data_IF_492518814083
#
_entry.id   IF_492518814083
#
_cell.length_a   1.000
_cell.length_b   1.000
_cell.length_c   1.000
_cell.angle_alpha   90.00
_cell.angle_beta   90.00
_cell.angle_gamma   90.00
#
_symmetry.space_group_name_H-M   'P 1'
#
loop_
_entity.id
_entity.type
_entity.pdbx_description
1 polymer ?
#
# COMPACT_ATOMS: atom_id res chain seq x y z
N UNK A 1 -22.77 25.47 5.81
CA UNK A 1 -21.20 24.55 6.07
C UNK A 1 -20.26 24.74 5.16
N UNK A 2 -19.33 24.94 4.46
CA UNK A 2 -18.65 24.34 3.69
C UNK A 2 -16.99 24.28 4.41
N UNK A 3 -16.27 23.62 3.40
CA UNK A 3 -14.83 23.41 3.43
C UNK A 3 -14.60 23.71 1.98
N UNK A 4 -13.43 24.83 2.51
CA UNK A 4 -12.42 25.40 1.34
C UNK A 4 -10.92 24.86 1.61
N UNK A 5 -10.30 24.43 1.01
CA UNK A 5 -8.90 24.10 1.05
C UNK A 5 -7.79 24.35 -0.71
N UNK A 6 -6.93 24.38 -0.36
CA UNK A 6 -5.70 24.60 -1.37
C UNK A 6 -4.93 24.16 -1.03
N UNK A 7 -4.24 23.44 -2.51
CA UNK A 7 -3.55 22.02 -2.63
C UNK A 7 -2.59 23.32 -3.75
N UNK A 8 -1.10 22.76 -3.45
CA UNK A 8 -0.08 23.09 -4.48
C UNK A 8 0.88 22.05 -4.51
N UNK A 9 1.94 22.08 -5.48
CA UNK A 9 3.28 21.78 -5.38
C UNK A 9 3.15 19.84 -4.89
N UNK A 10 3.90 19.62 -4.52
CA UNK A 10 4.06 18.08 -3.54
C UNK A 10 2.68 17.98 -2.70
N UNK A 11 2.26 18.59 -2.14
CA UNK A 11 0.73 18.44 -1.73
C UNK A 11 0.09 17.84 -2.80
N UNK A 12 -0.43 18.10 -3.98
CA UNK A 12 -1.20 17.72 -4.88
C UNK A 12 -0.90 15.99 -5.30
N UNK A 13 0.66 15.76 -4.60
CA UNK A 13 1.31 14.36 -4.87
C UNK A 13 0.81 13.03 -3.68
N UNK A 14 0.97 13.72 -2.95
CA UNK A 14 0.56 12.84 -1.67
C UNK A 14 -1.25 12.62 -1.74
N UNK A 15 -1.97 13.87 -2.09
CA UNK A 15 -3.76 13.80 -2.45
C UNK A 15 -3.78 12.57 -3.13
N UNK A 16 -3.37 13.31 -4.67
CA UNK A 16 -3.82 12.25 -4.93
C UNK A 16 -3.39 10.53 -4.92
N UNK A 17 -2.21 10.44 -4.49
CA UNK A 17 -1.58 8.96 -3.83
C UNK A 17 -2.50 8.56 -2.99
N UNK A 18 -2.77 8.99 -2.16
CA UNK A 18 -3.65 8.93 -1.14
C UNK A 18 -5.48 8.66 -1.77
N UNK A 19 -5.67 9.16 -2.66
CA UNK A 19 -6.98 8.84 -3.20
C UNK A 19 -6.73 7.46 -4.37
N UNK A 20 -6.01 7.66 -4.82
CA UNK A 20 -5.84 6.40 -5.73
C UNK A 20 -5.55 4.69 -4.88
N UNK A 21 -4.73 4.86 -3.59
CA UNK A 21 -4.94 3.77 -2.24
C UNK A 21 -6.09 3.28 -2.36
N UNK A 22 -7.05 4.63 -1.99
CA UNK A 22 -8.24 4.28 -1.42
C UNK A 22 -9.03 3.78 -2.43
N UNK A 23 -8.97 4.19 -3.82
CA UNK A 23 -9.90 4.19 -4.77
C UNK A 23 -9.61 2.30 -5.48
N UNK A 24 -8.44 1.83 -4.88
CA UNK A 24 -8.35 0.62 -5.33
C UNK A 24 -9.30 -0.47 -4.33
N UNK A 25 -9.11 0.55 -3.31
CA UNK A 25 -10.45 -0.69 -2.17
C UNK A 25 -11.82 -0.31 -2.07
N UNK A 26 -12.34 0.30 -2.39
CA UNK A 26 -13.43 0.97 -2.44
C UNK A 26 -13.79 2.11 -3.87
N UNK A 27 -15.33 2.06 -4.06
CA UNK A 27 -15.83 2.66 -5.07
C UNK A 27 -16.58 4.12 -4.58
N UNK A 28 -16.58 4.17 -3.22
CA UNK A 28 -16.93 5.38 -2.44
C UNK A 28 -16.05 6.03 -1.74
N UNK A 29 -15.57 7.37 -1.69
CA UNK A 29 -14.97 7.99 -0.95
C UNK A 29 -15.86 8.89 0.16
N UNK A 30 -15.58 8.80 1.72
CA UNK A 30 -15.69 9.25 2.76
C UNK A 30 -15.13 10.52 2.95
N UNK A 31 -15.62 11.47 2.85
CA UNK A 31 -14.66 13.07 3.65
C UNK A 31 -15.25 13.59 4.73
N UNK A 32 -14.96 13.94 5.61
CA UNK A 32 -14.66 14.43 6.75
C UNK A 32 -13.65 15.16 7.41
N UNK A 33 -14.26 16.21 7.15
CA UNK A 33 -13.49 17.90 7.70
C UNK A 33 -13.70 18.52 9.22
N UNK A 34 -13.13 18.09 9.37
CA UNK A 34 -12.68 19.39 10.73
C UNK A 34 -11.38 20.35 10.88
N UNK A 35 -11.79 21.58 11.86
CA UNK A 35 -11.07 22.62 11.75
C UNK A 35 -9.30 22.00 11.83
N UNK A 36 -8.98 21.38 12.43
CA UNK A 36 -7.69 20.32 12.23
C UNK A 36 -6.97 19.60 11.44
N UNK A 37 -7.84 18.74 10.92
CA UNK A 37 -7.74 17.47 9.28
C UNK A 37 -8.65 17.52 8.85
N UNK A 38 -8.37 17.27 7.73
CA UNK A 38 -9.13 16.09 6.92
C UNK A 38 -8.85 14.97 6.93
N UNK A 39 -10.31 14.42 6.66
CA UNK A 39 -9.79 12.46 6.80
C UNK A 39 -11.13 12.08 5.57
N UNK A 40 -10.18 11.36 4.97
CA UNK A 40 -10.56 10.65 3.90
C UNK A 40 -10.88 8.97 3.87
N UNK A 41 -12.10 8.35 4.28
CA UNK A 41 -12.10 7.05 3.89
C UNK A 41 -13.06 6.22 3.04
N UNK A 42 -13.07 4.59 2.82
CA UNK A 42 -13.26 4.35 1.82
C UNK A 42 -13.16 2.80 2.73
N UNK A 43 -14.33 2.27 2.34
CA UNK A 43 -14.57 0.36 2.18
C UNK A 43 -14.75 -0.70 1.54
N UNK A 44 -14.58 -1.45 1.43
CA UNK A 44 -14.35 -2.33 0.08
C UNK A 44 -16.39 -2.82 0.06
N UNK A 45 -16.58 -3.22 -1.04
CA UNK A 45 -17.85 -4.04 -0.73
C UNK A 45 -17.92 -4.98 0.39
N UNK A 46 -17.26 -5.81 0.93
CA UNK A 46 -17.01 -7.25 1.16
C UNK A 46 -17.25 -6.58 2.68
N UNK A 47 -17.01 -5.37 3.08
CA UNK A 47 -16.83 -4.56 4.96
C UNK A 47 -15.73 -5.50 5.11
N UNK A 48 -15.14 -6.17 4.70
CA UNK A 48 -13.76 -6.95 5.27
C UNK A 48 -12.40 -5.96 5.05
N UNK A 49 -12.41 -5.03 4.60
CA UNK A 49 -11.00 -3.86 4.52
C UNK A 49 -11.62 -2.28 4.56
N UNK A 50 -11.12 -1.59 5.32
CA UNK A 50 -11.63 -0.23 5.54
C UNK A 50 -10.18 0.35 5.29
N UNK A 51 -9.82 1.58 5.15
CA UNK A 51 -8.64 2.05 4.97
C UNK A 51 -8.98 3.86 4.85
N UNK A 52 -7.82 4.58 5.67
CA UNK A 52 -8.24 5.69 5.65
C UNK A 52 -7.16 6.88 5.79
N UNK A 53 -6.87 7.62 4.80
CA UNK A 53 -5.77 8.95 4.89
C UNK A 53 -6.30 9.86 5.75
N UNK A 54 -5.64 10.73 6.32
CA UNK A 54 -5.79 12.12 7.10
C UNK A 54 -4.91 13.34 6.71
N UNK A 55 -4.85 13.80 6.12
CA UNK A 55 -4.13 15.46 6.04
C UNK A 55 -4.55 16.50 7.31
N UNK A 56 -3.32 16.80 7.82
CA UNK A 56 -3.78 17.72 8.75
C UNK A 56 -4.00 19.40 8.25
N UNK A 57 -4.50 20.24 8.76
CA UNK A 57 -4.74 21.50 8.18
C UNK A 57 -3.60 21.88 7.55
N UNK A 58 -2.65 22.22 7.78
CA UNK A 58 -1.15 22.29 7.94
C UNK A 58 -0.43 21.73 6.62
N UNK A 59 -0.93 20.74 6.51
CA UNK A 59 -0.99 20.33 5.13
C UNK A 59 -1.00 20.80 3.43
N UNK A 60 -2.10 21.58 3.75
CA UNK A 60 -2.93 22.68 2.70
C UNK A 60 -2.28 24.15 2.84
N UNK A 61 -2.19 24.77 1.65
CA UNK A 61 -1.76 26.26 1.14
C UNK A 61 -2.80 26.70 2.11
N UNK A 62 -3.97 26.62 2.28
CA UNK A 62 -5.48 27.04 2.86
C UNK A 62 -5.92 25.89 3.22
N UNK A 63 -6.92 25.59 4.26
CA UNK A 63 -7.81 25.11 4.90
C UNK A 63 -8.60 25.55 5.47
N UNK A 64 -9.68 25.71 5.70
CA UNK A 64 -11.19 26.33 6.03
C UNK A 64 -12.10 25.89 6.43
N UNK A 65 -12.65 25.78 7.63
CA UNK A 65 -14.03 25.08 7.63
C UNK A 65 -14.94 25.73 8.25
N UNK A 66 -15.98 26.17 7.72
CA UNK A 66 -17.12 27.43 7.63
C UNK A 66 -18.29 26.67 8.18
N UNK A 67 -19.08 27.44 9.02
CA UNK A 67 -20.80 27.19 10.11
C UNK A 67 -20.75 26.06 10.32
N UNK A 68 -20.12 25.14 10.55
CA UNK A 68 -19.77 23.76 11.45
C UNK A 68 -18.71 23.46 12.00
N UNK A 69 -18.41 22.30 13.35
CA UNK A 69 -17.36 21.71 13.76
C UNK A 69 -16.82 20.75 12.62
N UNK A 70 -17.32 20.02 12.43
CA UNK A 70 -17.68 18.84 11.75
C UNK A 70 -18.24 19.10 10.19
N UNK A 71 -17.70 18.74 8.85
CA UNK A 71 -18.59 18.48 7.16
C UNK A 71 -17.95 17.37 6.83
N UNK A 72 -19.51 16.31 6.80
CA UNK A 72 -19.02 14.80 6.08
C UNK A 72 -20.19 15.02 4.70
N UNK A 73 -19.20 14.47 4.20
CA UNK A 73 -19.89 14.03 2.63
C UNK A 73 -19.51 12.81 1.64
N UNK A 74 -20.39 11.53 1.44
CA UNK A 74 -19.65 10.43 0.53
C UNK A 74 -19.39 11.46 -1.01
N UNK A 75 -18.67 10.83 -1.93
CA UNK A 75 -18.38 11.32 -3.03
C UNK A 75 -18.13 9.61 -4.32
N UNK A 76 -18.19 9.47 -5.33
CA UNK A 76 -17.98 8.63 -6.07
C UNK A 76 -16.39 8.83 -6.11
N UNK A 77 -15.89 7.68 -6.09
CA UNK A 77 -14.03 7.49 -5.79
C UNK A 77 -13.77 7.96 -7.34
N UNK A 78 -14.60 7.42 -8.73
CA UNK A 78 -14.18 7.50 -9.88
C UNK A 78 -14.55 8.64 -10.60
N UNK A 79 -15.34 9.39 -9.45
CA UNK A 79 -15.55 10.90 -10.08
C UNK A 79 -14.15 12.04 -9.78
N UNK A 80 -14.02 11.58 -8.44
CA UNK A 80 -13.10 12.43 -7.69
C UNK A 80 -11.44 11.94 -8.29
N UNK A 81 -11.23 11.04 -8.70
CA UNK A 81 -9.92 10.30 -9.37
C UNK A 81 -10.23 11.16 -10.96
N UNK A 82 -10.89 11.19 -11.48
CA UNK A 82 -11.26 11.80 -12.73
C UNK A 82 -10.54 13.05 -12.99
N UNK A 83 -10.56 14.03 -11.55
CA UNK A 83 -9.92 15.16 -11.27
C UNK A 83 -8.41 15.32 -11.87
N UNK A 84 -8.27 14.51 -11.18
CA UNK A 84 -6.19 13.68 -11.36
C UNK A 84 -6.18 13.06 -12.49
N UNK A 85 -6.94 13.02 -13.80
CA UNK A 85 -6.36 12.23 -14.88
C UNK A 85 -5.86 14.03 -15.53
N UNK A 86 -5.89 14.78 -15.42
CA UNK A 86 -5.93 16.41 -15.99
C UNK A 86 -4.08 16.26 -15.44
N UNK A 87 -2.95 16.43 -16.39
CA UNK A 87 -1.61 16.67 -16.02
C UNK A 87 -0.99 17.76 -16.01
N UNK A 88 0.14 17.82 -15.16
CA UNK A 88 0.65 19.50 -14.95
C UNK A 88 -0.12 20.10 -13.86
N UNK A 89 -1.00 19.75 -13.25
CA UNK A 89 -2.17 20.57 -12.37
C UNK A 89 -0.77 21.58 -11.68
N UNK A 90 -1.05 22.71 -11.67
CA UNK A 90 -0.02 23.67 -10.91
C UNK A 90 -0.64 24.17 -9.24
N UNK A 91 -1.90 24.17 -9.18
CA UNK A 91 -3.14 24.53 -8.09
C UNK A 91 -4.12 23.70 -7.86
N UNK A 92 -4.85 23.15 -7.45
CA UNK A 92 -6.17 22.76 -6.74
C UNK A 92 -6.81 23.34 -5.86
N UNK A 93 -8.07 24.08 -6.17
CA UNK A 93 -8.92 24.68 -5.13
C UNK A 93 -10.10 23.58 -4.69
N UNK A 94 -10.17 23.06 -3.80
CA UNK A 94 -11.53 22.47 -3.48
C UNK A 94 -12.51 23.07 -2.44
N UNK A 95 -13.93 22.80 -2.95
CA UNK A 95 -14.97 22.96 -2.17
C UNK A 95 -15.87 22.39 -1.89
N UNK A 96 -16.59 21.96 -0.81
CA UNK A 96 -17.17 20.93 -0.53
C UNK A 96 -18.39 21.94 0.30
N UNK A 97 -19.37 22.15 -0.71
CA UNK A 97 -20.98 22.67 0.04
C UNK A 97 -21.86 21.54 0.09
N UNK A 98 -22.17 21.94 1.53
CA UNK A 98 -23.45 20.10 1.89
C UNK A 98 -24.58 21.41 2.20
N UNK A 99 -24.82 22.36 1.77
CA UNK A 99 -26.12 23.00 1.58
C UNK A 99 -26.31 22.87 0.31
N UNK A 100 -25.62 22.78 -1.00
CA UNK A 100 -25.21 22.68 -2.53
C UNK A 100 -25.43 21.23 -2.62
N UNK A 101 -24.80 20.28 -1.96
CA UNK A 101 -24.43 18.59 -1.55
C UNK A 101 -23.77 18.61 -2.74
N UNK A 102 -22.91 19.19 -3.09
CA UNK A 102 -21.82 19.66 -4.12
C UNK A 102 -20.29 19.47 -3.30
N UNK A 103 -19.30 18.94 -4.48
CA UNK A 103 -17.94 19.21 -4.20
C UNK A 103 -17.62 19.18 -5.65
N UNK A 104 -16.72 20.73 -5.45
CA UNK A 104 -16.06 21.76 -6.46
C UNK A 104 -15.02 21.39 -6.33
N UNK A 105 -13.89 20.91 -7.74
CA UNK A 105 -12.49 20.95 -8.03
C UNK A 105 -12.62 22.22 -8.80
N UNK A 106 -11.68 23.15 -8.91
CA UNK A 106 -11.31 24.14 -9.86
C UNK A 106 -9.49 23.81 -10.19
N UNK A 107 -9.29 23.26 -11.10
CA UNK A 107 -7.75 23.20 -11.31
C UNK A 107 -7.21 23.97 -12.44
N UNK A 108 -6.18 24.42 -12.29
CA UNK A 108 -5.09 25.10 -13.34
C UNK A 108 -4.15 24.30 -13.44
N UNK A 109 -3.44 24.30 -14.75
CA UNK A 109 -2.35 23.54 -15.04
C UNK A 109 -0.94 24.49 -15.83
N UNK A 110 0.06 24.45 -15.70
CA UNK A 110 0.79 24.80 -16.42
C UNK A 110 0.98 25.61 -17.63
N UNK A 111 -0.13 25.27 -18.68
CA UNK A 111 -0.15 25.86 -19.64
C UNK A 111 -1.47 26.86 -20.04
N UNK A 112 -1.74 27.14 -18.31
CA UNK A 112 -2.80 28.10 -18.79
C UNK A 112 -4.58 27.66 -18.35
N UNK A 113 -4.34 26.42 -18.58
CA UNK A 113 -6.05 25.36 -18.79
C UNK A 113 -6.19 25.67 -17.54
N UNK A 114 -7.48 26.23 -17.29
CA UNK A 114 -8.43 25.81 -16.15
C UNK A 114 -9.82 24.68 -16.32
N UNK A 115 -9.94 24.08 -15.22
CA UNK A 115 -10.95 23.22 -15.43
C UNK A 115 -11.55 23.01 -13.93
N UNK A 116 -13.15 23.16 -14.01
CA UNK A 116 -13.96 22.98 -13.11
C UNK A 116 -14.29 21.60 -12.85
N UNK A 117 -14.73 20.80 -11.81
CA UNK A 117 -14.77 19.39 -11.62
C UNK A 117 -16.26 19.79 -10.82
N UNK A 118 -17.25 19.60 -10.69
CA UNK A 118 -18.60 19.56 -10.23
C UNK A 118 -19.22 18.47 -10.04
N UNK A 119 -18.49 17.29 -8.53
CA UNK A 119 -19.36 16.15 -7.92
C UNK A 119 -20.59 16.13 -7.13
N UNK A 120 -21.29 15.40 -7.53
CA UNK A 120 -22.54 15.67 -6.70
C UNK A 120 -22.04 14.59 -5.22
N UNK A 121 -22.21 15.05 -4.20
CA UNK A 121 -22.21 14.18 -3.01
C UNK A 121 -23.22 13.62 -2.96
N UNK A 122 -23.31 12.50 -2.08
CA UNK A 122 -24.14 11.32 -1.24
C UNK A 122 -24.10 11.84 0.08
N UNK A 123 -25.19 10.90 0.80
CA UNK A 123 -25.29 10.91 1.65
C UNK A 123 -24.26 9.30 1.92
N UNK A 124 -23.80 9.54 3.34
CA UNK A 124 -23.00 9.05 3.38
C UNK A 124 -23.47 8.44 5.32
N UNK A 125 -23.27 7.48 5.57
CA UNK A 125 -23.14 6.84 6.84
C UNK A 125 -21.10 7.01 7.74
N UNK A 126 -21.14 7.65 8.40
CA UNK A 126 -19.86 7.47 9.32
C UNK A 126 -19.52 5.98 9.57
N UNK A 127 -18.72 5.44 9.05
CA UNK A 127 -17.64 5.03 9.22
C UNK A 127 -16.14 4.72 10.09
N UNK A 128 -15.73 4.21 10.98
CA UNK A 128 -15.13 4.21 12.32
C UNK A 128 -14.10 3.33 11.92
N UNK A 129 -13.44 2.70 11.74
CA UNK A 129 -12.91 1.18 12.79
C UNK A 129 -12.16 1.65 14.21
N UNK A 130 -12.36 1.51 15.21
CA UNK A 130 -11.04 1.87 16.41
C UNK A 130 -10.93 0.38 16.55
N UNK A 131 -9.47 0.22 16.44
CA UNK A 131 -8.75 -0.68 16.79
C UNK A 131 -7.76 -0.48 17.37
N UNK A 132 -7.31 -0.73 18.86
CA UNK A 132 -6.49 -1.07 19.80
C UNK A 132 -5.35 -1.53 19.60
N UNK A 133 -4.33 -1.21 18.47
CA UNK A 133 -3.30 -1.69 17.92
C UNK A 133 -2.15 -1.69 18.54
N UNK A 134 -2.17 -0.88 19.44
CA UNK A 134 -1.39 -1.17 20.51
C UNK A 134 -0.96 -2.01 21.51
N UNK A 135 -2.10 -2.77 21.51
CA UNK A 135 -2.00 -3.93 22.36
C UNK A 135 -2.01 -5.03 21.77
N UNK A 136 -1.64 -5.05 20.37
CA UNK A 136 -1.62 -6.33 19.58
C UNK A 136 0.43 -6.84 19.90
N UNK A 137 0.05 -8.29 20.38
CA UNK A 137 1.40 -8.51 20.77
C UNK A 137 2.20 -8.73 19.53
N UNK A 138 2.05 -8.33 18.27
CA UNK A 138 3.24 -8.51 16.92
C UNK A 138 2.72 -7.42 15.84
N UNK A 139 4.18 -6.66 16.26
CA UNK A 139 4.43 -5.94 15.32
C UNK A 139 5.46 -5.87 13.97
N UNK A 140 5.40 -5.61 12.99
CA UNK A 140 6.34 -5.70 11.72
C UNK A 140 6.74 -4.98 10.85
N UNK A 141 8.09 -4.10 11.43
CA UNK A 141 8.48 -2.93 10.16
C UNK A 141 8.96 -3.54 9.49
N UNK A 142 8.75 -3.45 8.10
CA UNK A 142 9.30 -3.90 6.48
C UNK A 142 9.77 -2.69 5.35
N UNK A 143 10.42 -2.80 4.52
CA UNK A 143 10.57 -1.64 3.73
C UNK A 143 9.55 -2.14 2.66
N UNK A 144 8.30 -1.03 2.27
CA UNK A 144 7.33 -1.24 1.87
C UNK A 144 8.02 -2.06 0.14
N UNK A 145 8.83 -1.69 -0.30
CA UNK A 145 9.48 -2.23 -1.69
C UNK A 145 9.76 -3.59 -1.44
N UNK A 146 10.41 -3.92 -0.86
CA UNK A 146 11.22 -4.66 -0.41
C UNK A 146 9.97 -6.07 -0.05
N UNK A 147 9.23 -5.55 0.99
CA UNK A 147 7.86 -6.57 1.33
C UNK A 147 6.97 -6.20 -0.13
N UNK A 148 6.82 -5.75 -0.89
CA UNK A 148 6.11 -5.51 -2.04
C UNK A 148 6.54 -7.07 -3.03
N UNK A 149 7.89 -6.61 -3.00
CA UNK A 149 8.33 -7.73 -4.14
C UNK A 149 9.00 -9.18 -3.67
N UNK A 150 8.67 -9.34 -2.46
CA UNK A 150 8.88 -10.38 -1.93
C UNK A 150 7.89 -11.05 -2.09
N UNK A 151 6.48 -10.22 -1.60
CA UNK A 151 5.15 -10.85 -2.12
C UNK A 151 4.90 -10.81 -3.64
N UNK A 152 5.53 -10.49 -4.48
CA UNK A 152 5.58 -10.96 -5.83
C UNK A 152 5.67 -12.41 -6.84
N UNK A 153 6.43 -13.20 -5.25
CA UNK A 153 6.67 -14.63 -5.63
C UNK A 153 5.19 -15.49 -5.90
N UNK A 154 3.72 -14.78 -5.22
CA UNK A 154 2.70 -15.64 -4.88
C UNK A 154 1.84 -15.39 -6.10
N UNK A 155 1.33 -15.94 -6.44
CA UNK A 155 0.49 -15.75 -7.71
C UNK A 155 -0.46 -15.14 -7.99
N UNK A 156 -0.43 -14.19 -8.66
CA UNK A 156 -1.18 -12.88 -9.26
C UNK A 156 -2.62 -13.29 -9.41
N UNK A 157 -2.97 -14.20 -8.94
CA UNK A 157 -4.46 -14.73 -9.00
C UNK A 157 -5.09 -14.80 -7.47
N UNK A 158 -3.75 -14.88 -6.72
CA UNK A 158 -4.19 -15.60 -5.06
C UNK A 158 -4.53 -14.38 -4.44
N UNK A 159 -5.76 -14.88 -3.75
CA UNK A 159 -6.78 -13.86 -2.93
C UNK A 159 -6.18 -13.44 -2.11
N UNK A 160 -5.77 -14.46 -1.21
CA UNK A 160 -5.23 -14.63 0.55
C UNK A 160 -4.05 -15.13 0.96
N UNK A 161 -3.28 -14.45 1.90
CA UNK A 161 -2.27 -15.38 2.51
C UNK A 161 -2.58 -15.38 4.02
N UNK A 162 -1.47 -16.26 4.44
CA UNK A 162 -1.33 -16.18 6.24
C UNK A 162 -0.21 -15.53 6.45
N UNK A 163 0.31 -14.86 7.51
CA UNK A 163 1.59 -14.17 7.88
C UNK A 163 0.85 -15.29 9.21
N UNK A 164 2.41 -15.96 9.13
CA UNK A 164 2.93 -16.71 10.56
C UNK A 164 4.19 -15.84 11.60
N UNK A 165 3.39 -15.66 12.77
CA UNK A 165 4.91 -14.88 13.10
C UNK A 165 5.01 -15.67 15.22
N UNK A 166 6.17 -15.96 14.96
CA UNK A 166 6.72 -16.89 16.31
C UNK A 166 7.63 -16.15 16.87
N UNK A 167 7.81 -16.40 18.53
CA UNK A 167 8.46 -15.50 19.31
C UNK A 167 10.48 -15.39 18.45
N UNK A 168 10.84 -15.06 18.92
CA UNK A 168 11.98 -15.10 18.37
C UNK A 168 13.03 -15.20 19.21
N UNK A 169 12.43 -16.92 19.72
CA UNK A 169 13.35 -17.70 21.27
C UNK A 169 13.75 -19.04 20.50
N UNK A 170 13.92 -18.86 18.92
CA UNK A 170 14.60 -19.99 18.25
C UNK A 170 15.79 -20.22 18.12
N UNK A 171 16.83 -19.29 19.44
CA UNK A 171 17.93 -19.56 19.93
C UNK A 171 18.18 -21.40 20.54
N UNK A 172 18.68 -22.24 19.11
CA UNK A 172 18.77 -23.40 19.44
C UNK A 172 17.89 -24.57 18.64
N UNK A 173 17.23 -24.25 17.52
CA UNK A 173 17.00 -25.19 16.36
C UNK A 173 17.57 -24.68 14.86
N UNK A 174 18.33 -25.02 14.28
CA UNK A 174 19.10 -24.18 13.10
C UNK A 174 18.41 -23.06 12.11
N UNK A 175 17.03 -22.38 12.98
CA UNK A 175 15.95 -21.67 12.06
C UNK A 175 16.17 -20.26 13.06
N UNK A 176 17.27 -20.19 13.48
CA UNK A 176 17.69 -18.82 13.98
C UNK A 176 17.64 -17.91 13.31
N UNK A 177 16.33 -16.68 13.12
CA UNK A 177 16.26 -15.38 12.06
C UNK A 177 15.03 -16.02 11.59
N UNK A 178 14.57 -17.00 11.21
CA UNK A 178 13.37 -17.66 10.13
C UNK A 178 11.86 -17.37 11.19
N UNK A 179 11.71 -16.51 11.94
CA UNK A 179 10.44 -16.15 13.14
C UNK A 179 9.24 -16.27 11.94
N UNK A 180 9.43 -15.68 10.95
CA UNK A 180 7.80 -14.90 10.41
C UNK A 180 7.94 -16.21 8.82
N UNK A 181 6.95 -16.38 8.66
CA UNK A 181 6.37 -17.52 7.35
C UNK A 181 5.67 -16.81 6.87
N UNK A 182 5.51 -16.80 5.80
CA UNK A 182 4.22 -16.00 4.95
C UNK A 182 3.73 -17.51 3.56
N UNK A 183 2.02 -18.12 3.63
CA UNK A 183 1.98 -19.19 2.68
C UNK A 183 0.88 -18.51 2.05
N UNK A 184 0.62 -19.25 0.70
CA UNK A 184 -0.64 -18.77 -0.17
C UNK A 184 -2.04 -19.70 1.00
N UNK A 185 -3.01 -19.08 0.95
CA UNK A 185 -4.29 -19.57 1.08
C UNK A 185 -5.03 -19.74 -0.13
N UNK A 186 -6.21 -20.94 0.42
CA UNK A 186 -6.55 -21.54 -1.05
C UNK A 186 -7.89 -21.87 0.26
N UNK A 187 -9.33 -21.02 0.19
CA UNK A 187 -10.75 -21.55 0.85
C UNK A 187 -11.22 -22.74 0.19
N UNK A 188 -11.11 -24.22 0.76
CA UNK A 188 -11.33 -25.52 0.76
C UNK A 188 -12.65 -25.19 -0.02
N UNK A 189 -13.85 -24.22 0.62
CA UNK A 189 -15.17 -24.37 0.15
C UNK A 189 -15.19 -23.79 -1.13
N UNK A 190 -14.17 -22.88 -1.63
CA UNK A 190 -14.01 -22.99 -3.33
C UNK A 190 -13.56 -24.07 -4.22
N UNK A 191 -13.52 -25.21 -4.04
CA UNK A 191 -13.53 -26.00 -4.52
C UNK A 191 -11.83 -26.32 -5.57
N UNK A 192 -10.82 -25.09 -5.30
CA UNK A 192 -9.88 -25.11 -6.08
C UNK A 192 -8.73 -25.41 -5.68
N UNK A 193 -8.75 -25.97 -4.32
CA UNK A 193 -7.40 -26.01 -3.40
C UNK A 193 -6.64 -27.26 -4.02
N UNK A 194 -7.38 -28.40 -4.48
CA UNK A 194 -6.60 -29.56 -5.28
C UNK A 194 -5.75 -29.17 -6.47
N UNK A 195 -5.82 -28.04 -7.01
CA UNK A 195 -4.96 -27.74 -8.33
C UNK A 195 -4.44 -26.87 -8.25
N UNK A 196 -3.98 -26.05 -6.75
CA UNK A 196 -3.41 -24.33 -6.57
C UNK A 196 -2.21 -24.72 -6.41
N UNK A 197 -1.15 -23.50 -6.48
CA UNK A 197 0.31 -24.06 -6.45
C UNK A 197 0.40 -23.75 -5.02
N UNK A 198 0.76 -24.23 -3.98
CA UNK A 198 0.98 -23.89 -2.27
C UNK A 198 2.44 -23.14 -2.83
N UNK A 199 2.73 -22.04 -2.24
CA UNK A 199 3.73 -21.28 -1.97
C UNK A 199 3.73 -20.73 -0.39
N UNK A 200 5.22 -21.31 0.19
CA UNK A 200 5.36 -20.78 1.57
C UNK A 200 6.79 -19.92 1.47
N UNK A 201 6.94 -19.17 2.13
CA UNK A 201 8.39 -17.92 2.53
C UNK A 201 8.76 -18.48 3.80
N UNK A 202 9.58 -18.14 4.12
CA UNK A 202 10.51 -18.20 4.96
C UNK A 202 11.37 -17.06 5.54
N UNK A 203 10.97 -16.42 6.22
CA UNK A 203 11.55 -14.54 6.21
C UNK A 203 12.58 -14.83 7.52
N UNK A 204 13.68 -14.36 7.13
CA UNK A 204 14.66 -14.32 7.72
C UNK A 204 14.74 -12.93 8.21
N UNK A 205 13.91 -12.58 10.03
CA UNK A 205 13.29 -11.05 10.30
C UNK A 205 14.69 -10.30 10.64
N UNK A 206 16.10 -10.80 10.48
CA UNK A 206 17.23 -9.97 10.47
C UNK A 206 17.41 -9.38 9.14
N UNK A 207 17.13 -10.14 8.49
CA UNK A 207 16.88 -9.54 6.81
C UNK A 207 16.32 -8.59 6.32
N UNK A 208 15.34 -8.73 6.12
CA UNK A 208 13.79 -8.49 5.73
C UNK A 208 13.59 -7.19 6.28
N UNK A 209 13.33 -7.83 7.46
CA UNK A 209 12.44 -6.57 8.50
C UNK A 209 13.65 -5.58 9.36
N UNK A 210 13.19 -3.91 9.50
CA UNK A 210 13.60 -2.99 10.20
C UNK A 210 13.50 -3.26 11.80
N UNK A 211 12.65 -4.06 11.58
CA UNK A 211 12.22 -4.35 13.02
C UNK A 211 10.97 -5.42 13.39
N UNK A 212 11.19 -6.47 14.29
CA UNK A 212 10.11 -7.53 14.69
C UNK A 212 10.29 -7.45 16.26
N UNK A 213 8.64 -7.60 16.31
CA UNK A 213 8.55 -8.13 17.70
C UNK A 213 7.01 -8.58 17.52
N UNK A 214 7.40 -9.38 18.97
CA UNK A 214 6.19 -10.17 19.47
C UNK A 214 6.40 -10.53 20.88
N UNK A 215 5.72 -10.26 21.61
CA UNK A 215 5.23 -10.20 22.66
C UNK A 215 4.45 -11.67 23.33
N UNK A 216 4.36 -12.10 22.73
CA UNK A 216 3.63 -13.42 22.75
C UNK A 216 4.32 -14.69 23.20
N UNK A 217 3.98 -15.45 23.65
CA UNK A 217 5.07 -17.03 24.04
C UNK A 217 4.17 -17.71 22.62
N UNK A 218 3.03 -17.57 22.37
CA UNK A 218 2.18 -18.66 21.21
C UNK A 218 2.61 -17.88 20.15
N UNK A 219 2.53 -18.18 18.68
CA UNK A 219 2.84 -18.16 17.56
C UNK A 219 1.06 -17.14 17.21
N UNK A 220 1.49 -16.07 16.20
CA UNK A 220 0.57 -15.60 15.83
C UNK A 220 -0.10 -15.68 14.68
N UNK A 221 -1.13 -16.25 13.99
CA UNK A 221 -1.74 -16.61 12.87
C UNK A 221 -2.37 -15.51 11.97
N UNK A 222 -2.57 -15.08 10.93
CA UNK A 222 -3.80 -14.36 10.59
C UNK A 222 -3.34 -14.29 8.97
N UNK A 223 -4.94 -14.45 8.30
CA UNK A 223 -4.77 -15.14 7.00
C UNK A 223 -5.90 -13.77 6.34
N UNK A 224 -5.37 -13.17 5.36
CA UNK A 224 -6.19 -12.03 4.77
C UNK A 224 -5.91 -11.32 3.05
N UNK A 225 -6.76 -10.52 2.99
CA UNK A 225 -6.93 -10.29 1.47
C UNK A 225 -5.33 -9.29 0.91
N UNK A 226 -4.82 -10.37 0.09
CA UNK A 226 -3.00 -9.53 -0.51
C UNK A 226 -3.52 -8.86 -1.55
N UNK A 227 -4.19 -8.58 -2.30
CA UNK A 227 -4.74 -7.23 -3.43
C UNK A 227 -4.98 -6.26 -2.56
N UNK A 228 -5.76 -6.64 -1.33
CA UNK A 228 -6.18 -5.14 -0.92
C UNK A 228 -4.64 -4.96 0.62
N UNK A 229 -4.38 -5.83 1.17
CA UNK A 229 -2.88 -5.40 1.83
C UNK A 229 -1.64 -4.56 0.31
N UNK A 230 -1.63 -4.77 0.14
CA UNK A 230 -0.44 -4.43 -1.13
C UNK A 230 -0.89 -3.13 -1.61
N UNK A 231 -2.44 -2.80 -1.64
CA UNK A 231 -3.02 -1.02 -1.99
C UNK A 231 -2.27 -0.36 -0.99
N UNK A 232 -1.89 -0.46 0.15
CA UNK A 232 -1.24 0.44 1.71
C UNK A 232 0.30 -0.10 1.03
N UNK A 233 1.20 -1.45 0.90
CA UNK A 233 2.44 -1.30 0.41
C UNK A 233 2.57 -0.04 -0.85
N UNK A 234 1.79 -0.08 -1.77
CA UNK A 234 2.03 0.67 -3.30
C UNK A 234 1.92 2.18 -2.44
N UNK A 235 0.77 2.22 -1.61
CA UNK A 235 1.17 3.71 -0.96
C UNK A 235 2.59 4.20 -0.02
N UNK A 236 2.37 3.00 0.69
CA UNK A 236 3.99 3.45 1.53
C UNK A 236 5.29 3.99 0.87
N UNK A 237 5.45 2.94 -0.44
CA UNK A 237 6.38 3.05 -1.22
C UNK A 237 6.38 4.74 -1.94
N UNK A 238 4.86 4.84 -2.32
CA UNK A 238 5.32 6.55 -3.00
C UNK A 238 5.41 7.74 -1.86
N UNK A 239 5.63 7.29 -1.27
CA UNK A 239 5.35 7.93 0.58
C UNK A 239 7.21 8.17 0.56
N UNK A 240 7.75 6.98 0.36
CA UNK A 240 9.39 6.69 0.72
C UNK A 240 9.19 6.19 2.41
N UNK A 241 7.99 5.79 3.10
CA UNK A 241 7.77 5.48 4.11
C UNK A 241 8.14 3.89 4.14
N UNK A 242 8.16 3.09 5.33
CA UNK A 242 8.16 1.87 5.53
C UNK A 242 6.66 1.51 5.64
N UNK A 243 6.72 0.21 6.00
CA UNK A 243 5.41 -0.30 6.42
C UNK A 243 5.49 -0.73 7.91
N UNK A 244 4.71 -0.04 8.63
CA UNK A 244 4.27 -1.33 10.07
C UNK A 244 3.01 -1.86 9.83
N UNK A 245 3.01 -3.62 10.50
CA UNK A 245 1.97 -4.54 10.68
C UNK A 245 1.66 -4.59 11.84
N UNK A 246 0.57 -4.73 12.27
CA UNK A 246 0.22 -5.06 13.62
C UNK A 246 -0.95 -5.96 13.35
N UNK A 247 -0.69 -7.15 14.38
CA UNK A 247 -1.67 -8.32 14.41
C UNK A 247 -1.81 -9.14 15.69
N UNK A 248 -2.65 -9.62 15.99
CA UNK A 248 -2.68 -10.42 17.06
C UNK A 248 -3.09 -11.74 16.79
N UNK A 249 -4.03 -12.69 16.72
CA UNK A 249 -4.93 -13.72 16.27
C UNK A 249 -5.90 -13.95 15.65
N UNK A 250 -6.41 -14.88 15.18
CA UNK A 250 -7.46 -14.92 13.79
C UNK A 250 -8.82 -14.21 14.44
N UNK A 251 -9.68 -13.86 13.55
CA UNK A 251 -10.48 -13.03 13.27
C UNK A 251 -10.13 -11.58 14.37
N UNK A 252 -8.92 -11.41 14.56
CA UNK A 252 -8.96 -10.31 14.99
C UNK A 252 -8.12 -9.26 13.80
N UNK A 253 -8.63 -7.88 13.73
CA UNK A 253 -7.81 -7.01 12.40
C UNK A 253 -6.39 -6.77 12.24
N UNK A 254 -5.67 -6.84 11.08
CA UNK A 254 -4.48 -6.89 10.74
C UNK A 254 -4.53 -5.31 10.39
N UNK A 255 -3.70 -4.35 11.36
CA UNK A 255 -3.95 -3.19 10.82
C UNK A 255 -2.55 -2.68 10.32
N UNK A 256 -2.49 -1.76 9.21
CA UNK A 256 -1.10 -1.66 8.20
C UNK A 256 -1.40 -0.10 8.22
N UNK A 257 0.06 0.42 8.63
CA UNK A 257 -0.22 2.08 8.54
C UNK A 257 1.56 2.12 7.97
N UNK A 258 1.74 3.48 7.41
CA UNK A 258 3.09 3.96 6.79
C UNK A 258 4.08 4.32 8.08
N UNK A 259 5.29 3.97 8.11
CA UNK A 259 5.99 4.16 9.02
C UNK A 259 7.38 4.79 8.56
N UNK A 260 7.32 6.25 8.82
CA UNK A 260 8.24 7.14 8.45
C UNK A 260 9.48 6.97 9.40
N UNK A 261 10.49 7.91 8.88
CA UNK A 261 12.06 7.82 9.41
C UNK A 261 12.88 8.87 9.55
N UNK A 262 13.56 9.01 10.70
CA UNK A 262 14.31 9.97 10.96
C UNK A 262 13.96 11.68 11.28
N UNK A 263 14.85 12.21 10.58
CA UNK A 263 14.54 13.91 10.36
C UNK A 263 12.83 14.37 9.90
N UNK A 264 12.21 13.63 8.86
CA UNK A 264 11.41 13.98 8.46
C UNK A 264 9.54 13.48 9.29
N UNK A 265 10.37 13.12 10.68
CA UNK A 265 8.91 12.38 11.24
C UNK A 265 8.23 14.19 11.51
N UNK A 266 9.01 15.20 11.76
CA UNK A 266 8.08 16.70 12.01
C UNK A 266 7.80 16.98 11.02
N UNK A 267 8.09 16.93 9.52
CA UNK A 267 7.64 17.69 8.32
C UNK A 267 6.34 16.72 7.85
N UNK A 268 5.69 15.39 8.79
CA UNK A 268 4.70 14.26 8.04
C UNK A 268 3.67 15.53 8.57
N UNK A 269 2.31 15.94 7.62
CA UNK A 269 1.56 16.29 7.64
C UNK A 269 0.00 15.71 7.31
N UNK A 270 1.18 14.13 7.39
CA UNK A 270 -0.57 13.44 7.05
C UNK A 270 -0.17 11.59 7.47
N UNK A 271 -1.72 10.83 7.37
CA UNK A 271 -1.20 9.39 7.99
C UNK A 271 -2.16 8.84 7.27
N UNK A 272 -1.90 7.79 7.33
CA UNK A 272 -2.62 6.43 6.65
C UNK A 272 -2.71 5.31 6.89
N UNK A 273 -4.11 4.59 7.40
CA UNK A 273 -4.22 3.39 7.82
C UNK A 273 -5.37 2.36 7.38
N UNK A 274 -4.76 1.51 7.30
CA UNK A 274 -5.71 0.22 6.42
C UNK A 274 -5.89 -1.15 7.51
N UNK A 275 -6.88 -1.00 8.00
CA UNK A 275 -7.55 -2.39 8.98
C UNK A 275 -8.36 -3.41 7.84
N UNK A 276 -7.79 -4.43 8.06
CA UNK A 276 -7.77 -5.97 7.51
C UNK A 276 -8.50 -6.72 8.27
N UNK A 277 -9.92 -7.25 7.95
CA UNK A 277 -10.72 -8.47 8.49
C UNK A 277 -10.06 -9.67 8.14
N UNK A 278 -9.19 -10.47 9.01
CA UNK A 278 -9.00 -11.91 9.07
C UNK A 278 -9.85 -13.18 9.44
N UNK A 279 -9.33 -14.21 8.72
CA UNK A 279 -10.34 -15.47 8.61
C UNK A 279 -10.07 -15.56 10.42
N UNK A 280 -11.46 -15.99 10.88
CA UNK A 280 -11.75 -16.82 12.50
C UNK A 280 -10.56 -17.96 12.77
N UNK A 281 -10.17 -18.96 12.04
CA UNK A 281 -9.25 -19.89 12.32
C UNK A 281 -8.06 -19.91 12.23
N UNK A 282 -7.31 -20.59 12.63
CA UNK A 282 -5.55 -20.55 12.43
C UNK A 282 -5.69 -21.92 11.79
N UNK A 283 -5.19 -21.68 10.39
CA UNK A 283 -4.15 -22.80 9.77
C UNK A 283 -3.74 -24.17 10.36
N UNK A 284 -4.04 -24.82 10.21
CA UNK A 284 -3.24 -26.14 11.42
C UNK A 284 -1.62 -26.20 10.39
N UNK A 285 -0.11 -26.24 10.83
CA UNK A 285 0.49 -26.34 10.62
C UNK A 285 0.39 -27.96 9.78
N UNK A 286 0.56 -28.04 7.98
CA UNK A 286 0.72 -29.50 7.56
C UNK A 286 1.74 -29.08 7.52
N UNK A 287 3.05 -28.94 8.29
CA UNK A 287 4.72 -29.21 8.20
C UNK A 287 4.50 -30.87 8.22
N UNK A 288 3.70 -31.79 8.17
CA UNK A 288 4.32 -33.00 8.52
C UNK A 288 4.01 -34.39 7.65
N UNK A 289 3.72 -33.62 6.05
CA UNK A 289 3.45 -34.93 5.18
C UNK A 289 3.94 -34.55 3.46
N UNK A 290 5.40 -33.88 3.73
CA UNK A 290 6.36 -33.17 2.49
C UNK A 290 7.58 -33.91 3.14
N UNK A 291 7.88 -34.50 4.18
CA UNK A 291 9.56 -34.81 4.64
C UNK A 291 10.14 -36.10 4.45
N UNK A 292 8.71 -37.01 3.75
CA UNK A 292 9.33 -38.65 3.62
C UNK A 292 9.78 -38.93 1.92
N UNK A 293 9.83 -37.86 0.94
CA UNK A 293 10.55 -37.99 -0.22
C UNK A 293 11.63 -37.84 -0.71
N UNK A 294 12.61 -37.82 0.32
CA UNK A 294 14.07 -37.45 0.21
C UNK A 294 14.77 -38.47 0.73
N UNK A 295 14.74 -39.86 0.54
CA UNK A 295 16.02 -40.57 1.57
C UNK A 295 16.06 -41.94 0.34
N UNK A 296 16.31 -41.39 -0.70
CA UNK A 296 16.50 -42.32 -1.97
C UNK A 296 18.44 -42.40 -1.89
N UNK A 297 19.19 -43.51 -1.13
CA UNK A 297 20.49 -43.58 -0.75
C UNK A 297 21.08 -43.57 -2.58
N UNK A 298 22.28 -42.74 -2.57
CA UNK A 298 23.34 -42.71 -3.87
C UNK A 298 23.99 -44.03 -4.14
N UNK A 299 23.45 -44.58 -5.45
CA UNK A 299 24.05 -45.83 -5.83
C UNK A 299 25.38 -45.57 -6.01
N UNK A 300 25.77 -46.89 -5.48
CA UNK A 300 27.86 -46.09 -5.47
C UNK A 300 27.94 -46.46 -6.77
N UNK A 301 28.87 -45.53 -7.89
CA UNK A 301 29.33 -45.70 -8.47
C UNK A 301 30.71 -46.82 -8.31
N UNK A 302 30.85 -47.65 -8.92
CA UNK A 302 31.79 -48.52 -8.82
C UNK A 302 32.99 -48.26 -10.46
N UNK A 303 34.02 -48.67 -10.35
CA UNK A 303 34.88 -48.32 -11.23
C UNK A 303 35.56 -49.83 -11.95
N UNK A 304 35.38 -50.06 -12.77
CA UNK A 304 36.36 -51.19 -13.50
C UNK A 304 35.68 -50.73 -14.97
N UNK A 305 37.13 -50.47 -15.83
CA UNK A 305 37.76 -50.88 -16.94
C UNK A 305 38.59 -50.00 -17.40
N UNK A 306 39.76 -50.40 -17.40
CA UNK A 306 41.60 -49.55 -18.13
C UNK A 306 41.47 -49.80 -19.40
N UNK A 307 42.24 -48.83 -20.07
CA UNK A 307 42.58 -48.61 -21.34
C UNK A 307 43.51 -49.62 -22.15
N UNK A 308 43.14 -50.24 -23.51
CA UNK A 308 44.48 -51.44 -24.11
C UNK A 308 44.29 -50.07 -25.35
N UNK A 309 45.75 -49.80 -25.70
CA UNK A 309 45.94 -49.30 -26.90
C UNK A 309 46.16 -50.05 -27.68
N UNK A 310 46.16 -49.55 -29.22
CA UNK A 310 46.60 -50.20 -30.06
C UNK A 310 46.30 -49.48 -30.91
N UNK A 311 47.55 -49.02 -31.97
CA UNK A 311 48.14 -48.49 -33.14
C UNK A 311 47.28 -47.96 -34.45
N UNK A 312 47.86 -46.77 -34.64
CA UNK A 312 47.06 -46.72 -36.48
C UNK A 312 47.85 -46.92 -37.64
N UNK A 313 47.06 -46.10 -38.42
CA UNK A 313 47.63 -46.25 -39.96
C UNK A 313 46.98 -44.93 -40.73
N UNK A 314 47.67 -44.42 -41.03
CA UNK A 314 47.61 -43.60 -42.62
C UNK A 314 46.90 -43.34 -43.47
N UNK A 315 46.11 -42.51 -44.29
CA UNK A 315 45.19 -42.75 -45.20
C UNK A 315 44.90 -41.59 -45.97
N UNK A 316 45.48 -40.56 -46.27
CA UNK A 316 44.64 -39.67 -47.53
C UNK A 316 44.82 -40.72 -49.03
N UNK A 317 44.48 -39.75 -50.20
CA UNK A 317 43.48 -38.70 -50.18
C UNK A 317 41.93 -38.59 -51.01
N UNK A 318 40.94 -38.23 -51.41
CA UNK A 318 40.20 -37.87 -52.80
C UNK A 318 39.65 -36.52 -53.05
N UNK A 319 39.83 -35.79 -53.67
CA UNK A 319 39.33 -34.41 -54.67
C UNK A 319 38.68 -35.01 -55.82
N UNK A 320 38.15 -34.30 -57.03
CA UNK A 320 37.29 -33.18 -57.10
C UNK A 320 35.88 -33.58 -57.76
N UNK A 321 35.02 -32.99 -58.16
CA UNK A 321 34.30 -32.62 -59.06
C UNK A 321 32.62 -32.23 -59.48
N UNK A 322 31.57 -31.31 -59.56
CA UNK A 322 31.97 -30.48 -61.01
C UNK A 322 30.89 -29.39 -60.56
N UNK A 323 31.23 -28.37 -60.87
CA UNK A 323 30.05 -27.21 -61.39
C UNK A 323 29.20 -27.34 -62.75
N UNK A 324 28.00 -26.37 -62.87
CA UNK A 324 28.26 -24.89 -62.84
C UNK A 324 26.65 -24.28 -63.24
N UNK A 325 26.80 -23.48 -63.01
CA UNK A 325 26.21 -21.76 -63.63
C UNK A 325 24.59 -21.82 -62.96
N UNK A 326 23.87 -20.44 -62.76
CA UNK A 326 24.42 -19.29 -63.08
C UNK A 326 23.34 -18.43 -62.02
N UNK A 327 23.82 -17.11 -61.69
CA UNK A 327 23.02 -16.09 -60.91
C UNK A 327 22.03 -15.33 -62.80
N UNK A 328 21.28 -14.40 -61.69
CA UNK A 328 21.43 -12.86 -62.00
C UNK A 328 21.16 -12.12 -60.35
N UNK A 329 21.36 -11.89 -59.57
CA UNK A 329 22.14 -10.34 -60.16
C UNK A 329 20.77 -9.04 -60.11
N UNK A 330 21.25 -8.08 -58.91
CA UNK A 330 21.77 -7.18 -58.57
C UNK A 330 21.72 -6.09 -57.37
N UNK A 331 22.11 -5.57 -56.87
CA UNK A 331 23.92 -5.23 -56.60
C UNK A 331 23.81 -3.99 -55.73
N UNK A 332 24.96 -4.30 -54.77
CA UNK A 332 25.72 -3.24 -54.16
C UNK A 332 25.48 -2.15 -53.76
N UNK A 333 25.90 -1.84 -52.26
CA UNK A 333 27.04 -2.03 -51.70
C UNK A 333 27.48 0.01 -51.04
N UNK A 334 28.17 0.54 -50.20
CA UNK A 334 28.50 0.18 -48.72
C UNK A 334 28.54 1.56 -48.11
N UNK A 335 28.79 1.40 -46.49
CA UNK A 335 29.48 1.84 -46.06
C UNK A 335 30.24 3.03 -45.79
N UNK A 336 31.05 3.77 -44.53
CA UNK A 336 31.22 2.94 -42.96
C UNK A 336 30.93 4.12 -42.32
N UNK A 337 31.59 3.28 -40.78
CA UNK A 337 31.72 3.99 -39.51
C UNK A 337 32.23 5.20 -39.25
N UNK A 338 32.44 5.82 -38.14
CA UNK A 338 33.53 6.21 -37.19
C UNK A 338 33.02 6.87 -36.15
N UNK A 339 32.72 6.28 -34.52
CA UNK A 339 33.27 7.36 -33.73
C UNK A 339 33.41 8.75 -33.29
N UNK A 340 32.76 8.77 -32.07
CA UNK A 340 33.19 10.06 -31.12
C UNK A 340 34.01 10.86 -30.67
N UNK A 341 34.57 11.98 -30.41
CA UNK A 341 34.68 12.29 -29.32
C UNK A 341 34.39 13.74 -29.26
N UNK A 342 34.49 14.16 -28.18
CA UNK A 342 34.38 15.89 -26.96
C UNK A 342 34.73 16.73 -27.91
N UNK A 343 34.88 18.36 -27.45
CA UNK A 343 35.74 19.02 -27.52
C UNK A 343 35.65 19.98 -26.27
N UNK A 344 36.73 20.47 -25.54
CA UNK A 344 37.07 21.25 -24.20
C UNK A 344 37.21 22.86 -24.93
N UNK A 345 36.53 23.84 -24.05
CA UNK A 345 37.57 25.00 -23.83
C UNK A 345 38.58 25.64 -24.67
N UNK A 346 38.04 27.22 -24.95
CA UNK A 346 39.00 27.82 -25.07
C UNK A 346 38.16 29.37 -24.92
N UNK A 347 38.90 30.04 -23.57
CA UNK A 347 38.45 31.26 -23.77
C UNK A 347 39.63 32.54 -23.44
N UNK A 348 39.24 33.92 -23.49
CA UNK A 348 39.88 34.42 -23.74
C UNK A 348 38.80 35.96 -23.88
N UNK A 349 38.93 37.07 -22.93
CA UNK A 349 39.47 37.90 -21.38
C UNK A 349 39.06 39.39 -21.75
N UNK A 350 38.97 39.55 -20.42
CA UNK A 350 38.93 41.27 -20.27
C UNK A 350 37.81 42.48 -20.45
N UNK A 351 37.34 42.75 -19.50
CA UNK A 351 36.85 44.53 -19.66
C UNK A 351 36.49 44.93 -18.77
N UNK A 352 37.02 45.80 -17.95
CA UNK A 352 36.64 46.27 -16.26
C UNK A 352 36.01 47.24 -16.01
N UNK A 353 35.21 47.14 -15.41
CA UNK A 353 34.77 48.88 -14.43
C UNK A 353 33.56 49.91 -14.81
N UNK A 354 32.75 49.73 -13.77
CA UNK A 354 32.70 51.14 -13.27
C UNK A 354 30.89 51.13 -13.06
N UNK A 355 30.04 51.64 -12.01
CA UNK A 355 30.20 51.94 -10.30
C UNK A 355 29.21 52.30 -9.67
N UNK A 356 29.09 52.30 -8.66
CA UNK A 356 28.46 53.48 -7.64
C UNK A 356 26.81 53.31 -7.37
N UNK A 357 26.27 53.76 -6.20
CA UNK A 357 25.07 53.91 -5.77
C UNK A 357 23.84 53.30 -6.01
N UNK A 358 23.02 52.78 -4.63
CA UNK A 358 22.91 53.73 -3.32
C UNK A 358 21.61 53.34 -2.72
N UNK A 359 21.90 53.32 -1.44
CA UNK A 359 20.55 53.37 -0.40
C UNK A 359 19.91 52.36 0.46
N UNK A 360 20.52 51.89 1.25
CA UNK A 360 19.22 51.20 2.51
C UNK A 360 17.90 52.94 2.52
N UNK A 361 16.75 52.40 3.38
CA UNK A 361 16.83 52.54 5.10
C UNK A 361 16.02 51.48 5.60
N UNK A 362 17.28 50.87 6.87
CA UNK A 362 16.72 51.56 8.48
C UNK A 362 15.57 51.22 9.09
N UNK A 363 15.92 50.34 10.35
CA UNK A 363 14.84 50.46 11.39
C UNK A 363 14.29 51.43 11.80
N UNK A 364 12.80 50.95 12.27
CA UNK A 364 12.52 51.93 13.38
C UNK A 364 11.93 50.91 14.55
N UNK A 365 12.57 51.33 15.90
CA UNK A 365 12.24 50.97 16.83
C UNK A 365 11.18 51.81 17.69
N UNK A 366 10.18 51.14 18.18
CA UNK A 366 9.33 52.11 19.40
C UNK A 366 9.01 51.18 20.70
N UNK A 367 9.15 52.07 21.89
CA UNK A 367 9.27 51.48 22.98
C UNK A 367 8.35 50.76 23.49
N UNK A 368 8.33 50.33 24.89
CA UNK A 368 7.40 49.83 25.52
C UNK A 368 6.21 50.87 26.06
N UNK A 369 5.10 50.30 26.26
CA UNK A 369 3.85 50.66 27.70
C UNK A 369 3.36 48.90 28.05
N UNK A 370 3.41 49.17 29.32
CA UNK A 370 3.00 48.45 30.32
C UNK A 370 1.65 48.86 31.14
N UNK A 371 1.04 47.89 30.87
CA UNK A 371 -0.42 47.96 31.59
C UNK A 371 -0.25 46.15 32.37
N UNK A 372 -0.08 46.99 33.40
CA UNK A 372 -0.83 45.99 35.18
C UNK A 372 -1.63 45.60 34.85
N UNK A 373 -2.51 44.37 35.06
CA UNK A 373 -3.79 43.57 35.37
C UNK A 373 -3.98 43.02 36.20
N UNK A 374 -4.52 42.58 37.57
CA UNK A 374 -4.46 41.61 37.96
C UNK A 374 -5.34 40.83 38.07
N UNK A 375 -5.14 39.24 38.08
CA UNK A 375 -5.89 38.71 38.84
C UNK A 375 -6.20 37.43 37.72
N UNK A 376 -6.27 36.11 38.54
CA UNK A 376 -6.59 35.38 39.58
C UNK A 376 -6.33 34.37 39.37
N UNK A 377 -5.98 33.49 40.02
CA UNK A 377 -5.35 31.72 40.35
C UNK A 377 -6.93 30.67 40.49
N UNK A 378 -7.11 30.06 39.57
CA UNK A 378 -8.35 28.93 39.78
C UNK A 378 -7.80 27.90 39.21
N UNK A 379 -7.39 26.97 39.58
CA UNK A 379 -6.80 25.75 39.28
C UNK A 379 -8.54 24.84 38.81
N UNK A 380 -8.60 24.29 37.82
CA UNK A 380 -9.68 22.90 37.35
C UNK A 380 -8.72 21.95 36.78
N UNK A 381 -8.94 20.86 37.54
CA UNK A 381 -8.86 19.72 37.34
C UNK A 381 -9.54 19.25 36.10
N UNK A 382 -9.25 18.79 35.23
CA UNK A 382 -10.36 18.18 34.30
C UNK A 382 -10.25 16.38 34.79
N UNK A 383 -11.16 16.20 35.33
CA UNK A 383 -11.10 14.59 35.01
C UNK A 383 -11.79 13.91 33.83
N UNK A 384 -10.85 12.30 33.74
CA UNK A 384 -11.03 11.24 33.01
C UNK A 384 -12.47 11.47 32.65
N UNK A 385 -13.01 11.63 31.76
CA UNK A 385 -14.14 10.99 30.80
C UNK A 385 -14.36 9.48 30.36
N UNK A 386 -15.06 8.61 31.05
CA UNK A 386 -14.32 7.00 30.69
C UNK A 386 -15.11 7.01 29.58
N UNK A 387 -14.18 5.16 28.89
CA UNK A 387 -14.12 4.94 27.14
C UNK A 387 -15.45 4.02 28.06
N UNK A 388 -16.25 3.70 27.36
CA UNK A 388 -17.51 2.64 27.27
C UNK A 388 -17.31 2.00 25.73
N UNK A 389 -16.89 0.81 25.77
CA UNK A 389 -16.46 -0.25 25.04
C UNK A 389 -17.88 -0.52 24.21
N UNK A 390 -18.30 -0.11 22.67
CA UNK A 390 -19.20 -0.57 22.46
C UNK A 390 -18.82 -2.22 21.61
N UNK A 391 -20.32 -3.02 22.10
CA UNK A 391 -19.71 -4.12 21.64
C UNK A 391 -20.07 -4.27 20.07
N UNK A 392 -19.44 -4.96 19.07
CA UNK A 392 -19.35 -4.65 17.93
C UNK A 392 -20.56 -6.41 17.41
N UNK A 393 -21.72 -6.10 16.91
CA UNK A 393 -22.73 -7.04 16.49
C UNK A 393 -22.15 -7.33 14.70
N UNK A 394 -20.93 -8.12 15.08
CA UNK A 394 -20.61 -9.14 13.85
C UNK A 394 -22.32 -10.16 13.24
N UNK A 395 -22.84 -9.32 12.04
CA UNK A 395 -23.97 -9.57 11.44
C UNK A 395 -23.44 -11.10 10.59
N UNK A 396 -24.11 -12.49 11.30
CA UNK A 396 -23.98 -13.46 10.64
C UNK A 396 -24.93 -13.52 9.05
N UNK A 397 -24.76 -13.49 8.23
CA UNK A 397 -24.91 -14.15 6.68
C UNK A 397 -25.36 -15.37 6.65
N UNK A 398 -26.24 -16.07 7.27
CA UNK A 398 -26.72 -17.33 6.96
C UNK A 398 -27.61 -17.18 5.79
N UNK A 399 -26.42 -17.66 4.83
CA UNK A 399 -27.77 -18.36 3.53
C UNK A 399 -28.67 -19.73 3.98
N UNK A 400 -29.69 -18.85 4.16
CA UNK A 400 -30.65 -20.59 3.84
C UNK A 400 -30.81 -20.47 2.26
N UNK A 401 -30.32 -21.75 2.32
CA UNK A 401 -30.78 -22.39 1.40
C UNK A 401 -32.35 -22.97 1.35
N UNK A 402 -33.34 -22.38 0.54
CA UNK A 402 -34.70 -23.15 0.36
C UNK A 402 -35.17 -23.93 -1.09
N UNK A 403 -35.13 -24.90 -0.61
CA UNK A 403 -35.60 -26.12 -1.69
C UNK A 403 -35.24 -27.36 -0.64
N UNK A 404 -36.27 -28.23 -0.35
CA UNK A 404 -37.92 -28.98 -0.90
C UNK A 404 -38.46 -29.75 0.51
N UNK A 405 -39.56 -29.15 0.47
CA UNK A 405 -40.70 -30.58 0.10
C UNK A 405 -41.94 -30.01 -0.14
N UNK A 406 -42.97 -30.11 -1.42
CA UNK A 406 -44.38 -29.69 -1.30
C UNK A 406 -45.31 -31.18 -0.86
N UNK A 407 -45.95 -31.01 0.66
CA UNK A 407 -46.85 -32.02 0.97
C UNK A 407 -48.49 -31.53 1.14
N UNK A 408 -49.25 -31.60 -0.06
CA UNK A 408 -50.14 -31.25 -0.21
C UNK A 408 -51.02 -32.16 0.97
N UNK A 409 -51.69 -31.09 2.09
CA UNK A 409 -52.47 -31.91 2.89
C UNK A 409 -53.82 -31.11 2.74
N UNK A 410 -55.13 -31.53 2.18
CA UNK A 410 -56.60 -31.54 2.28
C UNK A 410 -56.95 -30.78 3.93
N UNK A 411 -57.99 -29.89 3.85
CA UNK A 411 -58.76 -29.41 4.67
C UNK A 411 -59.97 -30.58 4.81
N UNK A 412 -59.76 -30.99 5.98
CA UNK A 412 -61.78 -31.67 6.17
C UNK A 412 -62.83 -30.74 6.48
N UNK A 413 -63.59 -30.68 6.30
CA UNK A 413 -64.57 -29.90 6.82
C UNK A 413 -65.04 -30.53 8.28
N UNK A 414 -65.66 -30.15 8.92
CA UNK A 414 -66.23 -30.67 10.65
C UNK A 414 -67.93 -30.71 10.51
N UNK A 415 -68.67 -32.01 10.93
CA UNK A 415 -69.76 -31.60 10.84
C UNK A 415 -69.90 -31.85 12.49
N UNK A 416 -71.27 -31.17 12.80
CA UNK A 416 -72.33 -31.13 13.96
C UNK A 416 -71.76 -29.85 14.64
#
# INVERSE_FOLDING_TARGET
MSLKMILTGTQLKHFKGGLQCLGRLGSELLIEAIPEKLILRTINTAKSAYASVTFYSNFFESYDVFDATVIQAGVQMKQMLSVFRTQRITWLTCELSTTDNRFTAVLSTENGLQKEYRIPCMDSEILQAAVDKEAFPTCVIAGAAELNKLLGSFQSTLEEITIIATPDNSAGTGQAGKAVHIQSFFDPAKGKADKSLYTQLAVDTHEVFFSYQHSSEEASDVTFNLKDFKTMLSLCESMGANVAIRFDQPGQPLVVEPQFRGAHIQDVDYEAELVLATLMESQPHNLGSMQDAAAAPPTALNPRNQPHLRSGQAGSPNVPGDTPWRAPGAGYVTTPHTAIPTPNTHGFANGRMHDATGQRPTRFAGQHQQHQGQQQDEGRQFHAGGDVPIRYLVTRAAAQDSDEDEEEALPETPPG
#
